data_IF_529454958999
#
_entry.id   IF_529454958999
#
_cell.length_a   1.000
_cell.length_b   1.000
_cell.length_c   1.000
_cell.angle_alpha   90.00
_cell.angle_beta   90.00
_cell.angle_gamma   90.00
#
_symmetry.space_group_name_H-M   'P 1'
#
loop_
_entity.id
_entity.type
_entity.pdbx_description
1 polymer ?
#
# COMPACT_ATOMS: atom_id res chain seq x y z
N UNK A 1 -6.56 11.16 11.74
CA UNK A 1 -7.30 9.92 11.75
C UNK A 1 -6.49 9.27 12.49
N UNK A 2 -6.55 8.25 13.52
CA UNK A 2 -5.87 7.69 13.97
C UNK A 2 -4.77 6.60 13.39
N UNK A 3 -4.80 6.25 11.89
CA UNK A 3 -4.11 5.29 11.78
C UNK A 3 -2.84 6.15 11.10
N UNK A 4 -3.01 7.39 11.15
CA UNK A 4 -1.98 8.17 10.71
C UNK A 4 -0.97 8.28 12.11
N UNK A 5 -1.50 8.75 12.89
CA UNK A 5 -0.71 8.33 14.17
C UNK A 5 0.02 7.24 14.87
N UNK A 6 -0.55 5.91 14.45
CA UNK A 6 -0.50 4.57 14.46
C UNK A 6 0.61 4.28 13.15
N UNK A 7 0.98 4.96 12.68
CA UNK A 7 1.95 4.40 10.99
C UNK A 7 3.15 5.42 11.95
N UNK A 8 2.76 6.71 12.09
CA UNK A 8 4.13 7.65 12.73
C UNK A 8 4.56 7.30 13.85
N UNK A 9 4.40 6.30 14.77
CA UNK A 9 5.00 6.29 15.51
C UNK A 9 5.76 4.81 15.40
N UNK A 10 4.90 3.44 14.47
CA UNK A 10 5.77 2.34 13.90
C UNK A 10 7.03 3.04 13.27
N UNK A 11 7.04 4.14 12.03
CA UNK A 11 8.25 4.84 11.78
C UNK A 11 9.01 5.06 12.32
N UNK A 12 8.87 5.77 13.64
CA UNK A 12 9.59 6.30 14.68
C UNK A 12 10.35 4.94 15.42
N UNK A 13 9.40 3.65 15.53
CA UNK A 13 10.02 2.45 16.19
C UNK A 13 11.47 1.85 14.93
N UNK A 14 10.85 1.98 13.73
CA UNK A 14 12.14 1.27 12.64
C UNK A 14 12.79 2.02 12.38
N UNK A 15 13.13 3.36 12.56
CA UNK A 15 13.90 4.43 12.23
C UNK A 15 14.75 4.20 13.46
N UNK A 16 14.50 3.98 14.74
CA UNK A 16 15.59 3.91 15.91
C UNK A 16 15.94 2.52 16.11
N UNK A 17 15.59 1.29 14.60
CA UNK A 17 15.99 -0.20 14.62
C UNK A 17 16.92 0.06 13.23
N UNK A 18 16.95 1.11 12.56
CA UNK A 18 17.50 0.89 11.41
C UNK A 18 16.82 0.55 9.93
N UNK A 19 15.53 0.17 9.84
CA UNK A 19 15.33 -0.41 8.68
C UNK A 19 14.47 0.69 7.89
N UNK A 20 14.24 0.35 6.68
CA UNK A 20 13.62 1.40 5.85
C UNK A 20 12.26 0.50 5.44
N UNK A 21 11.42 1.40 4.95
CA UNK A 21 9.89 1.06 4.96
C UNK A 21 9.42 2.02 3.60
N UNK A 22 8.65 1.61 2.83
CA UNK A 22 7.63 2.08 1.59
C UNK A 22 6.38 1.88 2.17
N UNK A 23 5.75 3.02 2.12
CA UNK A 23 4.32 3.43 2.56
C UNK A 23 3.44 3.96 1.23
N UNK A 24 2.30 2.81 0.97
CA UNK A 24 1.79 2.95 -0.35
C UNK A 24 0.33 3.26 -0.27
N UNK A 25 -0.26 4.27 -0.84
CA UNK A 25 -1.61 4.73 -0.79
C UNK A 25 -1.55 4.58 -2.18
N UNK A 26 -3.00 4.18 -2.53
CA UNK A 26 -3.84 4.86 -3.92
C UNK A 26 -4.33 5.96 -3.60
N UNK A 27 -4.24 6.46 -2.49
CA UNK A 27 -5.27 7.85 -2.63
C UNK A 27 -3.76 9.12 -2.04
N UNK A 28 -3.69 10.31 -2.80
CA UNK A 28 -2.82 11.53 -3.08
C UNK A 28 -3.00 11.92 -1.37
N UNK A 29 -4.43 11.99 -1.04
CA UNK A 29 -4.71 12.37 0.42
C UNK A 29 -4.09 11.78 1.27
N UNK A 30 -3.92 9.97 1.77
CA UNK A 30 -3.23 9.64 2.31
C UNK A 30 -2.10 10.25 2.27
N UNK A 31 -1.20 10.07 1.53
CA UNK A 31 0.05 10.40 1.26
C UNK A 31 0.37 12.06 1.95
N UNK A 32 -0.87 12.55 1.51
CA UNK A 32 -0.63 14.21 1.75
C UNK A 32 -0.80 14.46 3.82
N UNK A 33 -2.08 13.76 4.37
CA UNK A 33 -2.03 13.52 5.40
C UNK A 33 -0.73 12.77 6.24
N UNK A 34 -0.20 11.39 5.46
CA UNK A 34 0.99 11.26 6.13
C UNK A 34 1.95 11.95 6.14
N UNK A 35 2.22 12.88 4.99
CA UNK A 35 3.32 14.02 5.12
C UNK A 35 3.34 15.18 6.08
N UNK A 36 2.11 15.47 6.41
CA UNK A 36 1.64 16.20 7.73
C UNK A 36 2.17 15.84 9.01
N UNK A 37 2.14 14.37 9.20
CA UNK A 37 2.01 13.95 10.58
C UNK A 37 3.40 13.53 10.53
N UNK A 38 4.45 13.01 9.54
CA UNK A 38 5.68 13.24 9.45
C UNK A 38 6.73 14.25 9.85
N UNK A 39 6.67 15.74 9.35
CA UNK A 39 6.18 16.88 9.26
C UNK A 39 6.41 17.41 10.90
N UNK A 40 5.16 16.49 11.49
CA UNK A 40 5.34 17.01 12.79
C UNK A 40 6.23 16.10 13.90
N UNK A 41 6.33 15.29 13.07
CA UNK A 41 7.29 14.38 14.45
C UNK A 41 8.66 14.85 13.88
N UNK A 42 9.07 15.26 13.02
CA UNK A 42 10.49 15.44 12.21
C UNK A 42 10.92 13.87 11.67
N UNK A 43 10.02 13.47 11.15
CA UNK A 43 10.26 11.90 10.33
C UNK A 43 10.86 12.72 9.26
N UNK A 44 11.95 12.57 8.73
CA UNK A 44 12.44 12.45 7.24
C UNK A 44 11.65 11.31 6.33
N UNK A 45 11.38 11.52 4.82
CA UNK A 45 10.78 10.95 4.23
C UNK A 45 11.13 11.46 2.42
N UNK A 46 10.81 10.40 1.56
CA UNK A 46 10.65 10.53 -0.01
C UNK A 46 9.50 10.32 -0.27
N UNK A 47 8.98 10.83 -1.24
CA UNK A 47 8.04 10.74 -1.56
C UNK A 47 7.81 11.35 -3.30
N UNK A 48 6.70 10.36 -3.76
CA UNK A 48 6.46 9.37 -5.66
C UNK A 48 5.30 9.64 -5.93
N UNK A 49 4.90 10.49 -6.57
CA UNK A 49 3.06 9.85 -7.01
C UNK A 49 2.63 10.36 -8.37
N UNK A 50 2.09 10.29 -8.76
CA UNK A 50 1.64 11.05 -10.44
C UNK A 50 2.22 12.03 -10.55
N UNK A 51 2.47 13.35 -9.80
CA UNK A 51 2.98 14.68 -9.81
C UNK A 51 4.13 14.43 -9.78
N UNK A 52 5.03 13.70 -9.51
CA UNK A 52 6.18 13.38 -10.21
C UNK A 52 6.44 13.59 -11.08
N UNK A 53 7.86 14.94 -11.55
CA UNK A 53 8.22 14.89 -13.11
C UNK A 53 9.06 13.16 -13.42
N UNK A 54 9.15 12.44 -14.09
CA UNK A 54 9.55 11.03 -14.64
C UNK A 54 10.93 11.83 -14.49
N UNK A 55 11.93 12.78 -14.81
CA UNK A 55 13.13 12.79 -14.33
C UNK A 55 13.99 12.95 -13.33
N UNK A 56 12.73 12.80 -12.12
CA UNK A 56 12.86 12.80 -10.91
C UNK A 56 13.00 11.77 -9.85
N UNK A 57 12.11 10.77 -10.69
CA UNK A 57 11.39 9.63 -9.73
C UNK A 57 12.99 9.07 -9.84
N UNK A 58 13.70 9.11 -11.05
CA UNK A 58 14.89 8.28 -10.88
C UNK A 58 15.53 8.68 -9.84
N UNK A 59 16.13 9.95 -9.73
CA UNK A 59 16.95 10.55 -8.93
C UNK A 59 16.45 9.68 -7.26
N UNK A 60 15.10 10.24 -7.52
CA UNK A 60 14.48 9.69 -6.42
C UNK A 60 14.52 8.49 -5.50
N UNK A 61 14.34 7.46 -6.18
CA UNK A 61 14.87 5.89 -6.11
C UNK A 61 16.30 5.79 -5.68
N UNK A 62 17.17 5.97 -6.64
CA UNK A 62 18.73 6.37 -6.55
C UNK A 62 18.68 6.62 -5.30
N UNK A 63 18.55 8.03 -4.63
CA UNK A 63 18.70 8.35 -3.49
C UNK A 63 18.11 7.14 -2.52
N UNK A 64 17.49 6.85 -2.34
CA UNK A 64 16.54 6.30 -1.48
C UNK A 64 17.22 4.75 -1.52
N UNK A 65 17.68 3.62 -2.34
CA UNK A 65 18.29 2.85 -2.68
C UNK A 65 20.03 3.06 -2.13
N UNK A 66 20.49 4.24 -2.08
CA UNK A 66 21.84 4.62 -1.69
C UNK A 66 22.26 4.15 -0.28
N UNK A 67 21.12 4.43 0.77
CA UNK A 67 21.01 4.52 1.74
C UNK A 67 21.65 5.59 2.93
N UNK A 68 21.77 6.41 1.74
CA UNK A 68 22.43 8.21 2.24
C UNK A 68 21.49 9.14 2.37
N UNK A 69 19.81 8.63 2.25
CA UNK A 69 18.79 9.62 2.48
C UNK A 69 17.58 9.08 2.88
N UNK A 70 16.46 9.31 3.03
CA UNK A 70 15.93 9.33 4.41
C UNK A 70 15.14 7.33 3.77
N UNK A 71 14.74 7.05 5.42
CA UNK A 71 15.02 5.79 5.14
C UNK A 71 13.37 5.17 4.95
N UNK A 72 12.55 6.63 4.73
CA UNK A 72 10.80 5.87 4.23
C UNK A 72 10.43 6.71 3.39
N UNK A 73 9.96 6.16 2.52
CA UNK A 73 9.40 5.99 0.83
C UNK A 73 7.63 6.13 0.42
N UNK A 74 7.45 7.46 0.43
CA UNK A 74 5.94 7.27 0.61
C UNK A 74 5.95 7.56 -0.96
N UNK A 75 4.62 6.43 -1.17
CA UNK A 75 4.66 5.99 -3.16
C UNK A 75 3.19 5.93 -3.39
N UNK A 76 2.66 6.52 -4.16
CA UNK A 76 1.14 6.26 -5.02
C UNK A 76 1.90 4.89 -5.48
N UNK A 77 0.49 4.23 -4.60
CA UNK A 77 0.46 2.68 -6.13
C UNK A 77 0.29 2.73 -7.35
N UNK A 78 -0.37 3.89 -7.99
CA UNK A 78 -0.38 4.07 -9.48
C UNK A 78 1.04 4.58 -9.69
N UNK A 79 2.08 5.02 -9.20
CA UNK A 79 3.62 5.58 -9.46
C UNK A 79 4.71 4.30 -9.23
N UNK A 80 3.82 3.23 -8.27
CA UNK A 80 4.94 2.40 -7.54
C UNK A 80 5.28 1.31 -8.66
N UNK A 81 4.42 1.83 -9.87
CA UNK A 81 4.35 0.42 -10.86
C UNK A 81 5.73 -0.56 -10.97
N UNK A 82 5.56 -0.49 -12.40
CA UNK A 82 6.74 -1.57 -13.16
C UNK A 82 7.75 -1.20 -13.14
N UNK A 83 8.95 -2.44 -12.16
CA UNK A 83 10.34 -1.63 -12.61
C UNK A 83 11.05 -1.35 -11.49
N UNK A 84 10.72 -0.85 -10.56
CA UNK A 84 11.38 -0.16 -9.21
C UNK A 84 12.14 -0.86 -8.34
N UNK A 85 12.99 -0.84 -8.22
CA UNK A 85 14.00 -1.79 -7.44
C UNK A 85 14.20 -0.95 -5.96
N UNK A 86 13.38 -1.30 -5.17
CA UNK A 86 13.27 -1.03 -4.06
C UNK A 86 13.52 -2.07 -2.66
N UNK A 87 14.68 -2.68 -2.73
CA UNK A 87 15.30 -3.56 -1.60
C UNK A 87 15.71 -2.65 -0.47
N UNK A 88 16.41 -1.78 -0.60
CA UNK A 88 16.63 -1.19 0.99
C UNK A 88 15.33 -1.02 1.77
N UNK A 89 13.92 -1.42 1.81
CA UNK A 89 13.21 -1.33 2.42
C UNK A 89 12.79 -3.07 2.85
N UNK A 90 12.91 -3.34 3.92
CA UNK A 90 11.95 -4.86 4.50
C UNK A 90 10.88 -4.39 4.87
N UNK A 91 10.09 -3.46 5.35
CA UNK A 91 8.90 -3.07 5.75
C UNK A 91 8.03 -2.49 4.25
N UNK A 92 7.13 -2.95 4.35
CA UNK A 92 5.58 -2.53 3.40
C UNK A 92 4.48 -2.33 4.11
N UNK A 93 4.06 -0.78 4.26
CA UNK A 93 2.71 -0.55 4.35
C UNK A 93 2.14 0.04 3.30
N UNK A 94 0.58 -0.41 3.22
CA UNK A 94 -0.38 0.04 2.88
C UNK A 94 -1.22 0.60 3.68
N UNK A 95 -1.58 2.07 3.43
CA UNK A 95 -2.08 2.96 4.13
C UNK A 95 -3.54 2.93 4.24
N UNK A 96 -3.95 1.98 2.62
CA UNK A 96 -5.49 1.85 2.68
C UNK A 96 -5.29 0.80 1.63
N UNK A 97 -6.57 -0.17 1.95
CA UNK A 97 -6.65 -1.27 0.83
C UNK A 97 -7.00 -1.02 -0.50
N UNK A 98 -6.27 -1.74 -1.39
CA UNK A 98 -6.25 -1.74 -2.89
C UNK A 98 -7.62 -2.52 -3.14
N UNK A 99 -8.36 -2.34 -4.35
CA UNK A 99 -9.47 -3.56 -4.97
C UNK A 99 -9.02 -4.47 -5.38
N UNK A 100 -7.69 -4.36 -6.30
CA UNK A 100 -7.21 -5.92 -6.74
C UNK A 100 -6.01 -6.20 -5.92
N UNK A 101 -6.04 -7.37 -5.36
CA UNK A 101 -4.93 -8.13 -4.52
C UNK A 101 -4.02 -8.05 -5.25
N UNK A 102 -3.67 -8.04 -7.14
CA UNK A 102 -2.40 -8.16 -7.35
C UNK A 102 -1.82 -7.14 -7.51
N UNK A 103 -2.28 -5.80 -8.00
CA UNK A 103 -1.78 -4.60 -7.33
C UNK A 103 -1.12 -4.58 -5.90
N UNK A 104 -1.54 -4.98 -4.49
CA UNK A 104 -1.06 -5.01 -3.87
C UNK A 104 0.30 -5.69 -3.28
N UNK A 105 0.44 -7.15 -4.16
CA UNK A 105 1.79 -7.63 -4.80
C UNK A 105 2.37 -7.43 -4.83
N UNK A 106 1.89 -6.56 -6.30
CA UNK A 106 3.63 -5.66 -6.95
C UNK A 106 4.19 -4.86 -6.45
N UNK A 107 2.92 -4.03 -5.43
CA UNK A 107 3.52 -3.11 -4.23
C UNK A 107 4.51 -3.83 -3.95
N UNK A 108 4.45 -4.64 -3.04
CA UNK A 108 5.08 -5.66 -2.15
C UNK A 108 6.36 -6.38 -2.65
N UNK A 109 6.42 -6.30 -4.02
CA UNK A 109 7.57 -7.09 -4.77
C UNK A 109 8.61 -6.39 -5.29
N UNK A 110 8.43 -4.86 -4.68
CA UNK A 110 9.36 -3.62 -5.54
C UNK A 110 10.34 -3.80 -4.12
N UNK A 111 10.03 -4.34 -2.46
CA UNK A 111 10.86 -4.92 -1.96
C UNK A 111 11.44 -6.12 -1.77
N UNK A 112 10.42 -7.12 -2.43
CA UNK A 112 10.70 -8.54 -2.73
C UNK A 112 12.12 -8.89 -3.80
N UNK A 113 12.53 -8.27 -3.94
CA UNK A 113 13.12 -8.31 -5.44
C UNK A 113 14.78 -8.79 -4.80
N UNK A 114 15.46 -10.19 -6.02
CA UNK A 114 16.84 -10.15 -6.39
C UNK A 114 17.38 -9.04 -5.54
N UNK A 115 18.42 -9.72 -4.43
CA UNK A 115 19.41 -8.53 -3.72
C UNK A 115 18.66 -8.46 -2.16
N UNK A 116 17.85 -9.03 -1.92
CA UNK A 116 17.01 -8.27 -0.83
C UNK A 116 17.49 -9.62 0.15
N UNK A 117 18.20 -9.11 1.39
CA UNK A 117 19.05 -9.63 2.67
C UNK A 117 17.90 -10.02 3.50
N UNK A 118 17.09 -9.23 3.80
CA UNK A 118 16.03 -9.15 4.96
C UNK A 118 14.90 -9.75 4.98
N UNK A 119 14.29 -9.88 5.86
CA UNK A 119 12.86 -10.54 5.48
C UNK A 119 11.98 -9.81 5.13
N UNK A 120 11.10 -9.51 4.41
CA UNK A 120 10.41 -8.42 4.28
C UNK A 120 8.72 -8.75 4.88
N UNK A 121 8.42 -7.64 5.60
CA UNK A 121 6.95 -7.73 6.50
C UNK A 121 6.11 -6.67 5.24
N UNK A 122 4.74 -7.44 5.50
CA UNK A 122 3.86 -6.25 4.80
C UNK A 122 2.70 -6.35 5.92
N UNK A 123 2.42 -5.11 6.26
CA UNK A 123 1.31 -4.16 6.71
C UNK A 123 0.46 -3.66 6.36
N UNK A 124 -1.36 -4.24 6.14
CA UNK A 124 -2.08 -3.20 5.80
C UNK A 124 -2.80 -2.79 6.67
N UNK A 125 -3.16 -1.04 6.91
CA UNK A 125 -3.52 -0.70 7.80
C UNK A 125 -5.41 -0.39 7.37
N UNK A 126 -6.02 -1.19 8.28
CA UNK A 126 -7.80 -1.10 7.98
C UNK A 126 -8.27 -0.21 9.44
N UNK A 127 -9.04 0.40 8.76
CA UNK A 127 -9.78 1.14 9.97
C UNK A 127 -11.25 0.34 10.06
N UNK A 128 -11.49 -0.23 11.88
CA UNK A 128 -12.65 -0.54 11.55
C UNK A 128 -13.95 -0.24 11.17
N UNK A 129 -15.12 -0.67 10.92
CA UNK A 129 -16.39 0.07 10.53
C UNK A 129 -16.13 1.56 9.51
N UNK A 130 -14.88 1.17 8.43
CA UNK A 130 -15.05 2.27 7.70
C UNK A 130 -15.20 1.69 6.06
N UNK A 131 -15.13 2.61 5.15
CA UNK A 131 -15.38 2.37 3.61
C UNK A 131 -14.25 1.06 3.79
N UNK A 132 -12.64 1.40 3.97
CA UNK A 132 -11.53 0.54 3.73
C UNK A 132 -11.74 -1.18 4.11
N UNK A 133 -12.21 -1.00 5.52
CA UNK A 133 -12.89 -2.20 5.95
C UNK A 133 -13.79 -3.04 5.11
N UNK A 134 -14.76 -2.07 4.34
CA UNK A 134 -16.13 -3.14 3.62
C UNK A 134 -15.35 -3.18 2.15
N UNK A 135 -14.62 -2.13 1.72
CA UNK A 135 -13.51 -2.65 0.50
C UNK A 135 -12.79 -3.90 0.52
N UNK A 136 -12.65 -4.25 1.93
CA UNK A 136 -11.53 -5.69 1.75
C UNK A 136 -12.27 -6.56 2.05
N UNK A 137 -13.71 -6.52 2.98
CA UNK A 137 -14.91 -7.24 2.73
C UNK A 137 -15.10 -8.13 1.59
N UNK A 138 -15.60 -6.72 0.56
CA UNK A 138 -15.56 -7.24 -0.68
C UNK A 138 -14.93 -7.73 -1.19
N UNK A 139 -13.43 -7.39 -1.34
CA UNK A 139 -12.31 -8.49 -1.87
C UNK A 139 -12.32 -9.86 -2.12
N UNK A 140 -12.10 -9.62 -0.37
CA UNK A 140 -12.07 -11.42 0.18
C UNK A 140 -13.90 -11.93 -0.93
N UNK A 141 -15.03 -11.55 -0.67
CA UNK A 141 -15.95 -12.20 -1.27
C UNK A 141 -16.09 -12.47 -2.90
N UNK A 142 -15.45 -11.08 -2.99
CA UNK A 142 -14.94 -11.65 -4.55
C UNK A 142 -14.21 -12.75 -5.22
N UNK A 143 -13.17 -12.37 -4.44
CA UNK A 143 -12.35 -13.66 -4.50
C UNK A 143 -12.61 -14.93 -3.93
N UNK A 144 -13.35 -15.30 -3.39
CA UNK A 144 -14.37 -16.61 -2.53
C UNK A 144 -15.11 -17.17 -4.52
N UNK A 145 -15.88 -15.70 -4.58
CA UNK A 145 -16.93 -16.12 -5.62
C UNK A 145 -16.12 -16.63 -7.12
N UNK A 146 -14.59 -16.19 -7.05
CA UNK A 146 -14.11 -16.39 -8.34
C UNK A 146 -13.43 -18.05 -7.88
N UNK A 147 -13.14 -18.05 -6.98
CA UNK A 147 -12.72 -19.32 -6.63
C UNK A 147 -13.59 -20.48 -7.25
N UNK A 148 -15.08 -20.26 -6.16
CA UNK A 148 -15.89 -21.31 -6.34
C UNK A 148 -16.55 -21.44 -8.15
N UNK A 149 -16.64 -20.48 -9.10
CA UNK A 149 -16.45 -20.15 -10.48
C UNK A 149 -15.60 -21.04 -11.15
N UNK A 150 -14.16 -21.42 -10.11
CA UNK A 150 -13.10 -22.39 -10.99
C UNK A 150 -13.38 -23.30 -10.45
N UNK A 151 -13.72 -23.90 -9.79
CA UNK A 151 -13.92 -25.30 -9.10
C UNK A 151 -15.52 -25.50 -9.53
N UNK A 152 -16.37 -25.07 -9.23
CA UNK A 152 -17.23 -25.61 -10.18
C UNK A 152 -18.06 -25.10 -11.34
N UNK A 153 -17.30 -25.58 -12.27
CA UNK A 153 -17.70 -24.37 -13.95
C UNK A 153 -19.64 -24.65 -14.14
N UNK A 154 -20.22 -25.53 -13.29
CA UNK A 154 -21.69 -25.72 -13.74
C UNK A 154 -22.39 -25.00 -12.96
N UNK A 155 -22.35 -24.08 -12.25
CA UNK A 155 -23.22 -22.93 -11.26
C UNK A 155 -23.49 -21.55 -12.48
N UNK A 156 -24.78 -21.79 -12.74
CA UNK A 156 -25.44 -20.62 -13.16
C UNK A 156 -25.06 -19.23 -13.07
N UNK A 157 -24.63 -18.90 -12.07
CA UNK A 157 -24.51 -17.86 -11.36
C UNK A 157 -23.61 -17.09 -11.71
N UNK A 158 -22.85 -17.01 -13.25
CA UNK A 158 -22.17 -16.27 -13.41
C UNK A 158 -22.00 -14.73 -13.78
N UNK A 159 -22.85 -13.90 -13.24
CA UNK A 159 -22.45 -12.56 -12.93
C UNK A 159 -22.04 -12.12 -11.69
N UNK A 160 -20.35 -12.20 -12.02
CA UNK A 160 -19.18 -11.91 -10.45
C UNK A 160 -19.22 -10.83 -11.07
N UNK A 161 -20.33 -9.43 -11.13
CA UNK A 161 -20.11 -7.98 -10.80
C UNK A 161 -20.63 -7.50 -8.95
N UNK A 162 -20.38 -6.02 -8.66
CA UNK A 162 -20.85 -6.08 -7.72
C UNK A 162 -22.52 -5.92 -7.75
N UNK A 163 -22.80 -6.50 -6.67
CA UNK A 163 -24.25 -6.22 -7.02
C UNK A 163 -24.73 -4.86 -5.99
N UNK A 164 -26.38 -4.56 -6.33
CA UNK A 164 -26.87 -3.43 -5.65
C UNK A 164 -26.44 -3.66 -3.90
N UNK A 165 -26.56 -4.91 -3.73
CA UNK A 165 -26.45 -4.94 -2.02
C UNK A 165 -25.12 -4.48 -1.94
N UNK A 166 -23.98 -5.10 -2.83
CA UNK A 166 -22.74 -4.57 -2.18
C UNK A 166 -22.39 -2.77 -2.29
N UNK A 167 -23.33 -2.30 -3.07
CA UNK A 167 -23.35 -1.20 -2.91
C UNK A 167 -23.57 -0.46 -1.90
N UNK A 168 -25.05 -0.61 -1.46
CA UNK A 168 -25.90 -0.75 -0.66
C UNK A 168 -24.81 -0.87 0.79
N UNK A 169 -24.24 -1.78 0.97
CA UNK A 169 -23.73 -2.08 1.78
C UNK A 169 -22.37 -1.00 2.22
N UNK A 170 -21.80 -0.55 1.08
CA UNK A 170 -20.86 0.75 1.15
C UNK A 170 -21.11 1.83 1.31
N UNK A 171 -22.52 2.05 0.96
CA UNK A 171 -22.58 3.78 1.30
C UNK A 171 -23.50 3.02 2.90
N UNK A 172 -23.85 2.28 3.14
CA UNK A 172 -25.37 2.77 4.32
C UNK A 172 -24.76 1.76 5.58
N UNK A 173 -23.41 1.71 5.51
CA UNK A 173 -23.21 0.64 6.78
C UNK A 173 -22.28 1.59 8.18
#
# INVERSE_FOLDING_TARGET
>A
APKFGYMADKLEELQAEGHGALIFSQFIGGLDQMEVVAKERGIDYLRMDGRTPVSKRKEIVQLFQSGKGPAFFFISLKTGGVGLNLTRANYVFHLDPWWNPAVENQASDRAHRIGQTRSVFVQRLIMQHSIEARMLELKARKAELFKQLVEEPSSKSAKAGLTRQDFDYLLNG
#
